data_IF_505805378729
#
_entry.id   IF_505805378729
#
_cell.length_a   1.000
_cell.length_b   1.000
_cell.length_c   1.000
_cell.angle_alpha   90.00
_cell.angle_beta   90.00
_cell.angle_gamma   90.00
#
_symmetry.space_group_name_H-M   'P 1'
#
loop_
_entity.id
_entity.type
_entity.pdbx_description
1 polymer ?
#
# COMPACT_ATOMS: atom_id res chain seq x y z
N UNK A 1 20.09 -19.01 10.31
CA UNK A 1 20.44 -17.75 10.88
C UNK A 1 19.96 -17.07 10.16
N UNK A 2 19.28 -15.64 10.71
CA UNK A 2 18.98 -14.55 10.63
C UNK A 2 19.37 -13.59 10.20
N UNK A 3 19.79 -13.07 9.44
CA UNK A 3 20.78 -11.34 9.69
C UNK A 3 19.87 -10.28 9.52
N UNK A 4 19.81 -9.83 10.69
CA UNK A 4 18.92 -8.43 10.98
C UNK A 4 19.59 -7.46 10.25
N UNK A 5 19.59 -6.86 9.07
CA UNK A 5 20.02 -5.69 8.63
C UNK A 5 18.92 -4.71 8.93
N UNK A 6 19.46 -3.47 10.01
CA UNK A 6 18.93 -2.54 10.81
C UNK A 6 19.05 -1.15 9.81
N UNK A 7 18.15 -0.74 9.24
CA UNK A 7 17.58 0.51 8.71
C UNK A 7 17.93 1.83 9.34
N UNK A 8 18.81 2.43 8.74
CA UNK A 8 18.66 3.90 9.82
C UNK A 8 17.75 4.70 9.25
N UNK A 9 16.81 4.96 9.71
CA UNK A 9 15.94 6.25 9.21
C UNK A 9 16.10 7.81 9.82
N UNK A 10 16.59 8.31 8.89
CA UNK A 10 16.56 9.73 9.52
C UNK A 10 15.93 10.83 9.88
N UNK A 11 15.73 10.79 10.91
CA UNK A 11 14.65 11.74 11.62
C UNK A 11 15.15 13.45 11.33
N UNK A 12 14.42 13.99 10.74
CA UNK A 12 14.03 15.20 10.60
C UNK A 12 13.67 15.94 11.39
N UNK A 13 14.56 16.88 11.65
CA UNK A 13 14.74 17.76 12.97
C UNK A 13 13.50 18.71 12.70
N UNK A 14 12.65 18.66 13.53
CA UNK A 14 11.34 19.68 13.61
C UNK A 14 11.50 20.39 15.01
N UNK A 15 11.71 21.37 14.56
CA UNK A 15 11.77 23.07 15.74
C UNK A 15 10.30 23.19 16.18
N UNK A 16 10.54 23.13 17.34
CA UNK A 16 9.29 23.67 17.68
C UNK A 16 9.61 23.76 19.62
N UNK A 17 9.55 25.00 19.50
CA UNK A 17 9.25 25.65 20.85
C UNK A 17 8.44 25.32 22.04
N UNK A 18 8.73 25.38 23.32
CA UNK A 18 7.82 25.71 24.39
C UNK A 18 8.42 26.62 25.12
N UNK A 19 8.09 27.86 25.80
CA UNK A 19 7.61 28.51 26.49
C UNK A 19 8.28 28.47 27.76
N UNK A 20 9.23 29.89 27.69
CA UNK A 20 9.92 30.34 29.17
C UNK A 20 8.89 30.83 29.92
N UNK A 21 8.36 29.93 30.57
CA UNK A 21 7.63 30.63 32.05
C UNK A 21 8.17 30.96 33.16
N UNK A 22 8.95 32.55 33.20
CA UNK A 22 9.64 32.96 34.01
C UNK A 22 8.60 33.06 35.40
N UNK A 23 9.17 32.13 36.60
CA UNK A 23 8.59 32.66 37.65
C UNK A 23 9.94 32.66 38.90
N UNK A 24 9.30 33.67 39.54
CA UNK A 24 10.58 34.47 39.85
C UNK A 24 10.35 33.57 41.71
N UNK A 25 11.36 33.42 42.31
CA UNK A 25 11.68 32.92 44.02
C UNK A 25 13.12 34.13 44.09
N UNK A 26 12.39 35.04 44.76
CA UNK A 26 13.17 36.00 45.49
C UNK A 26 14.42 35.69 46.23
N UNK A 27 15.51 35.72 46.33
CA UNK A 27 16.54 35.37 47.13
C UNK A 27 16.60 36.73 48.49
N UNK A 28 16.34 36.57 49.72
CA UNK A 28 16.09 37.17 50.70
C UNK A 28 17.48 37.95 51.07
N UNK A 29 17.83 39.02 49.84
CA UNK A 29 19.06 39.91 50.33
C UNK A 29 19.02 40.81 51.81
N UNK A 30 20.05 39.50 52.23
CA UNK A 30 20.24 40.08 54.10
C UNK A 30 21.14 41.58 53.77
N UNK A 31 20.16 42.27 53.96
CA UNK A 31 20.49 43.97 54.13
C UNK A 31 20.69 43.84 55.47
N UNK A 32 22.41 43.98 55.55
CA UNK A 32 23.53 44.62 56.59
C UNK A 32 22.68 46.15 57.05
N UNK A 33 22.23 46.26 58.17
CA UNK A 33 21.71 46.88 58.96
C UNK A 33 22.90 47.75 59.44
N UNK A 34 23.10 48.91 58.88
CA UNK A 34 24.27 49.57 59.66
C UNK A 34 24.00 49.46 61.13
N UNK A 35 24.12 48.57 62.46
CA UNK A 35 24.24 49.37 63.98
C UNK A 35 25.00 50.31 64.25
N UNK A 36 25.01 51.38 64.75
CA UNK A 36 25.39 52.79 65.44
C UNK A 36 26.35 52.44 66.24
N UNK A 37 27.64 52.79 65.91
CA UNK A 37 28.47 53.05 66.82
C UNK A 37 28.52 53.65 67.88
N UNK A 38 28.09 52.73 69.00
CA UNK A 38 28.17 53.73 70.31
C UNK A 38 29.32 53.25 71.06
N UNK A 39 30.16 54.59 70.79
CA UNK A 39 30.59 54.88 71.88
C UNK A 39 30.06 54.72 73.24
N UNK A 40 30.85 53.95 73.88
CA UNK A 40 30.91 54.02 75.37
C UNK A 40 32.23 53.54 75.88
N UNK A 41 33.14 54.74 76.46
CA UNK A 41 33.91 55.01 77.25
C UNK A 41 33.40 54.50 78.43
N UNK A 42 33.63 53.58 79.00
CA UNK A 42 33.86 53.27 80.58
C UNK A 42 34.95 52.55 80.81
N UNK A 43 35.99 53.40 81.17
CA UNK A 43 37.10 53.37 82.51
C UNK A 43 36.56 52.68 83.76
N UNK A 44 36.27 51.57 83.60
CA UNK A 44 36.04 50.89 84.91
C UNK A 44 37.41 50.20 85.64
N UNK A 45 37.51 50.46 86.61
CA UNK A 45 38.47 49.80 87.08
C UNK A 45 38.34 48.59 86.52
N UNK A 46 39.63 47.70 86.61
CA UNK A 46 40.03 46.13 86.56
C UNK A 46 39.73 45.88 88.01
N UNK A 47 39.09 45.40 88.54
CA UNK A 47 39.09 44.58 89.30
C UNK A 47 39.38 43.52 89.32
N UNK A 48 41.20 43.13 89.88
CA UNK A 48 41.41 41.43 89.80
C UNK A 48 40.20 40.40 90.10
N UNK A 49 39.45 40.00 89.14
CA UNK A 49 38.36 38.90 88.93
C UNK A 49 38.67 37.48 90.27
N UNK A 50 38.54 37.71 91.35
CA UNK A 50 38.36 37.04 92.31
C UNK A 50 38.38 35.34 91.66
N UNK A 51 38.85 34.72 91.60
CA UNK A 51 38.58 32.93 91.35
C UNK A 51 36.70 32.78 91.03
N UNK A 52 36.03 33.05 91.97
CA UNK A 52 34.43 33.12 92.34
C UNK A 52 33.59 33.58 90.97
N UNK A 53 34.24 34.84 90.84
CA UNK A 53 33.70 36.00 89.49
C UNK A 53 34.08 35.03 87.55
N UNK A 54 35.48 34.38 87.88
CA UNK A 54 35.72 33.54 87.02
C UNK A 54 34.52 32.55 86.78
N UNK A 55 34.60 31.55 87.88
CA UNK A 55 33.58 30.82 87.79
C UNK A 55 32.57 31.14 87.39
N UNK A 56 32.29 31.69 88.12
CA UNK A 56 29.92 32.37 87.72
C UNK A 56 30.14 32.79 86.25
N UNK A 57 31.13 33.14 85.44
CA UNK A 57 31.09 33.46 83.98
C UNK A 57 31.40 32.41 83.70
N UNK A 58 31.97 31.41 83.64
CA UNK A 58 32.09 30.04 82.86
C UNK A 58 30.81 29.15 82.81
N UNK A 59 30.40 29.11 84.06
CA UNK A 59 29.29 28.63 84.26
C UNK A 59 27.86 29.15 83.77
N UNK A 60 27.71 30.46 83.53
CA UNK A 60 26.60 31.38 82.41
C UNK A 60 26.99 31.15 81.58
N UNK A 61 28.67 31.06 80.58
CA UNK A 61 28.56 30.40 78.87
C UNK A 61 28.45 29.01 78.94
N UNK A 62 28.42 27.98 79.83
CA UNK A 62 27.76 26.94 79.16
C UNK A 62 26.71 26.65 79.71
N UNK A 63 26.51 27.31 80.31
CA UNK A 63 24.70 27.19 80.42
C UNK A 63 24.12 28.14 78.91
N UNK A 64 24.52 28.59 78.32
CA UNK A 64 24.06 29.21 77.31
C UNK A 64 24.93 28.55 76.74
N UNK A 65 25.81 27.77 76.01
CA UNK A 65 26.16 26.83 75.14
C UNK A 65 25.37 25.70 75.25
N UNK A 66 24.89 24.87 76.40
CA UNK A 66 23.32 24.37 76.12
C UNK A 66 22.57 24.44 75.96
N UNK A 67 21.72 26.00 76.11
CA UNK A 67 21.01 26.64 75.74
C UNK A 67 21.35 26.34 73.80
N UNK A 68 21.96 27.17 73.36
CA UNK A 68 22.05 27.31 72.08
C UNK A 68 22.23 26.18 71.60
N UNK A 69 22.97 24.68 72.23
CA UNK A 69 23.45 23.40 71.12
C UNK A 69 21.62 22.64 71.38
N UNK A 70 21.10 22.78 72.18
CA UNK A 70 19.39 22.33 72.91
C UNK A 70 18.75 22.91 71.26
N UNK A 71 18.34 24.57 71.51
CA UNK A 71 17.70 24.82 70.66
C UNK A 71 18.19 24.50 68.46
N UNK A 72 19.56 24.37 68.62
CA UNK A 72 20.14 24.08 67.27
C UNK A 72 19.64 22.49 66.85
N UNK A 73 19.30 21.87 68.12
CA UNK A 73 19.58 20.06 67.97
C UNK A 73 17.78 19.91 67.42
N UNK A 74 17.13 20.59 68.57
CA UNK A 74 15.80 20.57 68.40
C UNK A 74 15.50 21.10 66.82
N UNK A 75 15.54 22.31 66.64
CA UNK A 75 16.11 22.91 65.15
C UNK A 75 15.96 22.10 63.86
N UNK A 76 17.69 21.36 63.96
CA UNK A 76 17.61 20.49 63.67
C UNK A 76 16.79 19.41 63.42
N UNK A 77 16.07 19.07 63.95
CA UNK A 77 15.05 17.38 64.50
C UNK A 77 13.89 18.15 63.86
N UNK A 78 13.81 19.32 63.74
CA UNK A 78 12.56 19.78 63.32
C UNK A 78 12.57 19.83 61.79
N UNK A 79 13.58 20.35 61.11
CA UNK A 79 14.10 20.50 59.89
C UNK A 79 13.75 18.99 59.02
N UNK A 80 14.12 17.99 60.00
CA UNK A 80 14.39 16.66 59.25
C UNK A 80 12.90 15.95 59.75
N UNK A 81 12.44 16.02 60.38
CA UNK A 81 10.95 15.82 60.65
C UNK A 81 10.20 16.31 58.95
N UNK A 82 10.39 17.99 58.93
CA UNK A 82 9.61 18.38 57.63
C UNK A 82 10.25 17.78 56.39
N UNK A 83 11.30 17.15 55.89
CA UNK A 83 12.12 16.64 55.09
C UNK A 83 11.29 15.60 55.19
N UNK A 84 11.49 14.48 56.06
CA UNK A 84 10.71 13.09 55.84
C UNK A 84 9.39 13.00 55.48
N UNK A 85 8.60 14.77 55.95
CA UNK A 85 7.39 14.27 55.77
C UNK A 85 6.80 14.51 54.31
N UNK A 86 7.91 15.48 54.05
CA UNK A 86 7.97 16.20 52.40
C UNK A 86 8.60 15.13 51.31
N UNK A 87 9.31 14.45 51.80
CA UNK A 87 9.69 12.92 51.23
C UNK A 87 8.62 11.86 50.80
N UNK A 88 7.63 12.06 51.95
CA UNK A 88 6.72 10.81 52.28
C UNK A 88 5.74 11.71 51.24
N UNK A 89 5.14 12.61 51.53
CA UNK A 89 4.17 13.16 50.04
C UNK A 89 4.86 12.90 48.91
N UNK A 90 5.69 13.68 48.59
CA UNK A 90 6.29 13.27 46.94
C UNK A 90 6.22 12.06 46.78
N UNK A 91 6.29 11.20 47.50
CA UNK A 91 6.51 9.60 47.25
C UNK A 91 4.99 9.27 46.92
N UNK A 92 4.15 9.34 48.06
CA UNK A 92 2.89 9.09 47.94
C UNK A 92 2.11 9.90 46.61
N UNK A 93 2.54 10.60 46.13
CA UNK A 93 2.43 11.66 44.59
C UNK A 93 2.81 10.85 43.66
N UNK A 94 3.97 10.16 43.48
CA UNK A 94 4.85 9.49 42.52
C UNK A 94 4.07 8.54 42.24
N UNK A 95 3.46 7.29 42.97
CA UNK A 95 3.03 6.21 43.50
C UNK A 95 1.70 6.39 42.97
N UNK A 96 0.97 7.65 43.27
CA UNK A 96 -0.34 7.40 42.31
C UNK A 96 -0.39 8.24 40.61
N UNK A 97 0.40 8.96 40.90
CA UNK A 97 0.82 9.20 39.09
C UNK A 97 0.79 7.86 38.30
N UNK A 98 1.77 7.36 39.15
CA UNK A 98 2.35 5.67 38.47
C UNK A 98 1.07 4.57 38.36
N UNK A 99 0.40 5.12 39.56
CA UNK A 99 -1.36 3.97 39.60
C UNK A 99 -1.82 4.88 38.32
N UNK A 100 -2.02 5.37 37.95
CA UNK A 100 -2.32 6.68 36.99
C UNK A 100 -2.35 6.00 35.73
N UNK A 101 -0.95 6.32 35.41
CA UNK A 101 -0.47 5.78 34.23
C UNK A 101 -0.69 4.14 33.76
N UNK A 102 -0.76 3.37 35.11
CA UNK A 102 -0.52 1.77 34.53
C UNK A 102 -2.21 1.53 34.28
N UNK A 103 -3.22 2.31 34.68
CA UNK A 103 -4.72 2.48 34.66
C UNK A 103 -4.78 3.13 32.80
N UNK A 104 -4.13 3.53 32.62
CA UNK A 104 -4.24 4.22 31.21
C UNK A 104 -3.91 3.32 30.19
N UNK A 105 -2.52 2.51 30.71
CA UNK A 105 -2.38 1.52 29.83
C UNK A 105 -2.89 0.38 29.42
N UNK A 106 -4.02 -0.13 30.45
CA UNK A 106 -4.60 -1.12 31.07
C UNK A 106 -5.94 -0.71 29.58
N UNK A 107 -6.23 1.02 29.65
CA UNK A 107 -7.11 1.08 29.03
C UNK A 107 -7.18 0.93 27.56
N UNK A 108 -6.26 1.68 27.28
CA UNK A 108 -5.16 1.25 25.87
C UNK A 108 -5.33 0.06 25.22
N UNK A 109 -4.82 -0.99 25.88
CA UNK A 109 -4.83 -2.11 25.99
C UNK A 109 -5.95 -3.15 25.79
N UNK A 110 -7.20 -1.98 26.04
CA UNK A 110 -8.36 -3.10 25.94
C UNK A 110 -8.72 -2.23 24.53
N UNK A 111 -8.42 -1.06 24.36
CA UNK A 111 -9.40 -0.45 22.90
C UNK A 111 -8.48 -0.94 21.99
N UNK A 112 -7.17 -1.89 22.08
CA UNK A 112 -6.12 -1.59 21.18
C UNK A 112 -7.04 -3.62 20.86
N UNK A 113 -7.26 -4.19 22.19
CA UNK A 113 -7.31 -5.45 21.67
C UNK A 113 -9.24 -5.43 20.83
N UNK A 114 -10.34 -4.44 21.69
CA UNK A 114 -11.45 -3.90 20.69
C UNK A 114 -11.34 -3.88 19.26
N UNK A 115 -9.99 -3.28 19.09
CA UNK A 115 -9.60 -2.94 17.58
C UNK A 115 -9.52 -4.59 16.51
N UNK A 116 -8.28 -4.89 17.08
CA UNK A 116 -8.21 -5.88 16.64
C UNK A 116 -9.13 -7.20 16.41
N UNK A 117 -9.92 -7.17 17.69
CA UNK A 117 -11.34 -7.67 17.42
C UNK A 117 -12.25 -7.67 16.08
N UNK A 118 -12.38 -5.86 15.81
CA UNK A 118 -13.39 -5.46 14.68
C UNK A 118 -12.46 -6.01 13.34
N UNK A 119 -11.11 -5.90 12.98
CA UNK A 119 -10.42 -5.72 11.87
C UNK A 119 -11.13 -7.73 11.79
N UNK A 120 -10.71 -8.34 12.55
CA UNK A 120 -10.91 -10.16 12.22
C UNK A 120 -12.20 -10.17 11.85
N UNK A 121 -13.41 -9.38 11.90
CA UNK A 121 -14.68 -9.57 12.24
C UNK A 121 -14.83 -8.86 10.13
N UNK A 122 -14.47 -7.97 10.37
CA UNK A 122 -13.94 -7.53 9.16
C UNK A 122 -13.81 -8.03 8.11
N UNK A 123 -12.43 -8.66 8.32
CA UNK A 123 -11.81 -9.89 7.27
C UNK A 123 -12.49 -11.19 6.92
N UNK A 124 -13.04 -11.48 7.86
CA UNK A 124 -14.39 -12.59 8.26
C UNK A 124 -15.32 -12.09 6.54
N UNK A 125 -16.17 -10.96 7.01
CA UNK A 125 -17.41 -11.02 6.39
C UNK A 125 -16.98 -10.27 5.20
N UNK A 126 -15.73 -9.76 4.43
CA UNK A 126 -15.38 -10.06 3.32
C UNK A 126 -15.10 -11.45 2.79
N UNK A 127 -14.50 -12.01 3.48
CA UNK A 127 -14.02 -13.83 3.00
C UNK A 127 -15.87 -14.20 2.68
N UNK A 128 -16.64 -13.92 3.53
CA UNK A 128 -17.84 -14.35 3.09
C UNK A 128 -18.20 -13.84 1.77
N UNK A 129 -18.11 -12.47 1.75
CA UNK A 129 -18.45 -11.62 0.24
C UNK A 129 -18.06 -12.37 -0.70
N UNK A 130 -16.71 -12.87 -0.47
CA UNK A 130 -15.74 -13.27 -1.51
C UNK A 130 -16.57 -14.90 -1.80
N UNK A 131 -17.22 -15.68 -0.88
CA UNK A 131 -17.28 -16.74 -0.95
C UNK A 131 -18.93 -16.58 -2.04
N UNK A 132 -19.76 -15.82 -1.35
CA UNK A 132 -20.48 -14.98 -1.99
C UNK A 132 -21.04 -15.42 -3.64
N UNK A 133 -19.80 -14.27 -3.79
CA UNK A 133 -19.35 -13.98 -5.60
C UNK A 133 -18.90 -14.74 -5.89
N UNK A 134 -18.17 -15.62 -5.40
CA UNK A 134 -17.87 -17.14 -6.27
C UNK A 134 -19.04 -18.22 -6.28
N UNK A 135 -19.43 -18.20 -5.29
CA UNK A 135 -20.81 -18.98 -5.72
C UNK A 135 -21.82 -18.42 -6.48
N UNK A 136 -22.01 -17.31 -6.58
CA UNK A 136 -22.87 -16.77 -7.78
C UNK A 136 -22.14 -16.89 -8.98
N UNK A 137 -21.00 -16.56 -8.92
CA UNK A 137 -20.13 -16.69 -10.61
C UNK A 137 -20.53 -18.51 -10.77
N UNK A 138 -20.25 -19.51 -10.05
CA UNK A 138 -20.12 -20.60 -9.82
C UNK A 138 -21.97 -20.96 -10.73
N UNK A 139 -22.56 -20.44 -9.45
CA UNK A 139 -24.25 -20.60 -10.35
C UNK A 139 -24.29 -19.93 -11.80
N UNK A 140 -24.37 -18.89 -12.02
CA UNK A 140 -23.56 -18.60 -13.39
C UNK A 140 -23.02 -19.24 -14.70
N UNK A 141 -21.80 -19.78 -13.91
CA UNK A 141 -21.20 -20.43 -14.52
C UNK A 141 -22.08 -21.82 -15.41
N UNK A 142 -22.61 -22.83 -14.10
CA UNK A 142 -23.78 -23.21 -14.26
C UNK A 142 -24.78 -23.66 -15.25
N UNK A 143 -25.86 -22.24 -14.89
CA UNK A 143 -26.37 -22.16 -15.73
C UNK A 143 -26.51 -21.35 -17.10
N UNK A 144 -24.93 -20.78 -17.26
CA UNK A 144 -24.70 -20.96 -18.52
C UNK A 144 -24.49 -21.81 -19.52
N UNK A 145 -23.84 -22.69 -18.85
CA UNK A 145 -23.16 -24.20 -19.08
C UNK A 145 -24.37 -25.10 -19.29
N UNK A 146 -25.56 -25.11 -18.68
CA UNK A 146 -26.14 -26.10 -18.72
C UNK A 146 -27.25 -26.20 -20.00
N UNK A 147 -26.82 -25.38 -21.06
CA UNK A 147 -26.71 -26.24 -22.91
C UNK A 147 -25.42 -26.15 -22.74
N UNK A 148 -24.57 -26.09 -22.28
CA UNK A 148 -22.98 -26.49 -23.31
C UNK A 148 -22.85 -27.73 -22.83
N UNK A 149 -23.43 -28.96 -23.17
CA UNK A 149 -22.73 -30.28 -23.43
C UNK A 149 -22.60 -30.04 -25.11
N UNK A 150 -20.95 -30.20 -24.85
CA UNK A 150 -20.27 -30.50 -26.18
C UNK A 150 -20.36 -31.53 -26.82
N UNK A 151 -21.79 -31.60 -27.75
CA UNK A 151 -21.94 -32.04 -28.95
C UNK A 151 -22.07 -30.88 -29.44
N UNK A 152 -20.98 -30.46 -30.71
CA UNK A 152 -20.76 -29.15 -31.37
C UNK A 152 -22.22 -29.69 -33.11
N UNK A 153 -22.48 -29.27 -32.51
CA UNK A 153 -24.08 -28.73 -33.59
C UNK A 153 -23.73 -27.50 -34.23
N UNK A 154 -23.06 -27.58 -35.44
CA UNK A 154 -22.11 -26.36 -36.36
C UNK A 154 -22.86 -25.75 -36.65
N UNK A 155 -24.19 -25.24 -35.36
CA UNK A 155 -25.20 -24.41 -35.84
C UNK A 155 -24.90 -22.80 -36.42
N UNK A 156 -23.97 -22.52 -36.71
CA UNK A 156 -23.98 -20.84 -36.88
C UNK A 156 -24.49 -19.62 -36.19
N UNK A 157 -24.73 -20.27 -35.24
CA UNK A 157 -24.90 -19.36 -33.83
C UNK A 157 -23.99 -18.26 -33.33
N UNK A 158 -24.38 -16.95 -33.20
CA UNK A 158 -23.56 -15.51 -33.24
C UNK A 158 -23.10 -15.97 -31.68
N UNK A 159 -21.93 -15.35 -31.73
CA UNK A 159 -21.07 -15.42 -30.58
C UNK A 159 -21.60 -14.13 -28.91
N UNK A 160 -22.21 -14.99 -28.11
CA UNK A 160 -22.79 -13.58 -27.09
C UNK A 160 -22.45 -12.10 -27.11
N UNK A 161 -23.20 -11.51 -27.43
CA UNK A 161 -22.84 -10.12 -27.52
C UNK A 161 -21.75 -9.22 -26.08
N UNK A 162 -21.72 -9.89 -25.42
CA UNK A 162 -21.23 -9.70 -24.06
C UNK A 162 -19.98 -10.18 -23.95
N UNK A 163 -19.58 -11.27 -24.62
CA UNK A 163 -17.85 -11.55 -23.83
C UNK A 163 -17.07 -10.64 -25.75
N UNK A 164 -18.08 -10.61 -26.18
CA UNK A 164 -17.29 -9.19 -27.64
C UNK A 164 -17.18 -7.88 -26.67
N UNK A 165 -18.18 -7.23 -26.19
CA UNK A 165 -17.65 -5.95 -25.64
C UNK A 165 -16.80 -6.03 -23.89
N UNK A 166 -16.64 -7.65 -23.48
CA UNK A 166 -15.80 -7.45 -22.35
C UNK A 166 -14.45 -7.00 -22.93
N UNK A 167 -14.06 -8.26 -24.01
CA UNK A 167 -13.18 -8.07 -24.91
C UNK A 167 -12.92 -6.61 -25.36
N UNK A 168 -13.45 -5.70 -25.98
CA UNK A 168 -13.09 -4.69 -26.48
C UNK A 168 -12.55 -3.49 -25.39
N UNK A 169 -13.20 -3.66 -24.30
CA UNK A 169 -12.39 -2.75 -23.29
C UNK A 169 -10.66 -3.13 -23.05
N UNK A 170 -10.31 -4.36 -22.67
CA UNK A 170 -9.03 -5.29 -22.69
C UNK A 170 -8.70 -5.14 -24.08
N UNK A 171 -8.94 -4.95 -25.13
CA UNK A 171 -8.01 -4.30 -26.42
C UNK A 171 -8.16 -2.98 -26.23
N UNK A 172 -8.84 -1.87 -25.77
CA UNK A 172 -8.71 -0.61 -25.89
C UNK A 172 -7.46 -0.38 -24.77
N UNK A 173 -7.60 -1.40 -23.56
CA UNK A 173 -6.27 -1.06 -22.89
C UNK A 173 -5.00 -1.92 -23.00
N UNK A 174 -5.06 -2.79 -24.12
CA UNK A 174 -3.76 -3.62 -24.74
C UNK A 174 -3.07 -2.33 -26.03
N UNK A 175 -4.12 -1.65 -26.76
CA UNK A 175 -3.80 -0.82 -27.59
C UNK A 175 -3.28 0.57 -27.00
N UNK A 176 -3.20 0.84 -25.83
CA UNK A 176 -2.60 2.30 -24.69
C UNK A 176 -1.38 1.92 -25.44
N UNK A 177 -0.64 0.20 -25.61
CA UNK A 177 0.72 0.37 -25.74
C UNK A 177 1.61 0.58 -27.51
N UNK A 178 0.62 0.99 -28.08
CA UNK A 178 1.20 1.31 -29.08
C UNK A 178 1.23 2.90 -29.37
N UNK A 179 2.18 3.14 -30.36
CA UNK A 179 2.99 4.35 -30.42
C UNK A 179 2.14 5.60 -30.73
N UNK A 180 0.77 5.58 -31.07
CA UNK A 180 0.07 6.53 -31.52
C UNK A 180 -1.02 6.92 -30.27
N UNK A 181 -0.75 5.92 -28.64
CA UNK A 181 -1.48 6.02 -27.91
C UNK A 181 -0.63 6.28 -26.70
N UNK A 182 0.57 6.53 -26.67
CA UNK A 182 1.82 6.81 -25.63
C UNK A 182 1.04 8.10 -24.81
N UNK A 183 0.82 8.82 -25.90
CA UNK A 183 0.41 10.34 -25.01
C UNK A 183 -0.71 10.16 -24.10
N UNK A 184 -1.80 8.91 -24.02
CA UNK A 184 -3.51 8.92 -23.40
C UNK A 184 -2.28 8.57 -22.43
N UNK A 185 -1.72 7.36 -22.61
CA UNK A 185 -0.93 6.37 -21.19
C UNK A 185 0.00 7.21 -20.36
N UNK A 186 0.47 8.15 -20.91
CA UNK A 186 1.08 9.47 -20.36
C UNK A 186 0.50 10.29 -19.04
N UNK A 187 -0.87 10.79 -19.64
CA UNK A 187 -1.63 11.59 -18.93
C UNK A 187 -2.08 10.34 -17.83
N UNK A 188 -2.21 9.08 -18.29
CA UNK A 188 -2.92 8.21 -17.62
C UNK A 188 -2.44 8.31 -15.85
N UNK A 189 -0.75 8.10 -16.59
CA UNK A 189 0.16 7.91 -15.63
C UNK A 189 0.29 9.06 -14.24
N UNK A 190 0.40 10.04 -15.38
CA UNK A 190 0.39 11.20 -14.46
C UNK A 190 -1.20 12.05 -13.92
N UNK A 191 -2.04 11.37 -13.66
CA UNK A 191 -3.04 11.35 -13.17
C UNK A 191 -2.96 10.10 -12.05
N UNK A 192 -2.55 9.38 -12.13
CA UNK A 192 -2.11 8.20 -11.14
C UNK A 192 -0.81 8.58 -10.60
N UNK A 193 -0.11 9.85 -10.62
CA UNK A 193 1.11 10.33 -9.57
C UNK A 193 2.11 9.33 -9.54
N UNK A 194 2.09 8.06 -10.99
CA UNK A 194 3.36 6.70 -10.96
C UNK A 194 4.65 7.96 -10.71
N UNK A 195 5.48 7.38 -9.80
CA UNK A 195 6.77 7.69 -9.83
C UNK A 195 7.30 5.84 -10.06
N UNK A 196 7.11 5.15 -10.23
CA UNK A 196 8.12 4.23 -11.09
C UNK A 196 8.54 4.34 -12.28
N UNK A 197 8.21 4.85 -13.33
CA UNK A 197 9.19 5.31 -14.94
C UNK A 197 10.41 5.39 -14.24
N UNK A 198 11.13 6.07 -13.63
CA UNK A 198 12.35 6.23 -13.47
C UNK A 198 13.54 4.36 -13.91
N UNK A 199 12.51 3.53 -13.70
CA UNK A 199 13.01 2.29 -13.43
C UNK A 199 12.32 1.45 -14.69
N UNK A 200 11.40 1.56 -15.57
CA UNK A 200 11.24 1.08 -16.53
C UNK A 200 11.75 0.73 -17.49
N UNK A 201 11.92 -0.68 -18.55
CA UNK A 201 13.07 -0.98 -19.46
C UNK A 201 14.17 -1.68 -18.83
N UNK A 202 14.36 -1.29 -17.49
CA UNK A 202 15.19 -2.06 -17.00
C UNK A 202 14.98 -3.65 -16.31
N UNK A 203 15.23 -4.51 -17.85
CA UNK A 203 15.05 -5.91 -17.25
C UNK A 203 16.58 -6.14 -16.55
N UNK A 204 16.66 -6.40 -15.21
CA UNK A 204 18.08 -7.05 -14.33
C UNK A 204 18.09 -8.36 -15.19
N UNK A 205 19.56 -7.78 -16.31
CA UNK A 205 20.04 -8.65 -16.48
C UNK A 205 20.43 -9.55 -15.61
N UNK A 206 19.91 -10.86 -15.88
CA UNK A 206 19.48 -12.52 -14.75
C UNK A 206 21.47 -11.73 -14.01
N UNK A 207 20.67 -12.18 -12.97
CA UNK A 207 22.02 -11.87 -11.93
C UNK A 207 22.98 -13.37 -11.87
N UNK A 208 23.57 -13.54 -12.67
CA UNK A 208 24.36 -14.46 -13.04
C UNK A 208 25.67 -14.06 -13.48
N UNK A 209 25.61 -12.62 -13.98
CA UNK A 209 27.19 -12.03 -14.76
C UNK A 209 26.99 -11.15 -13.64
N UNK A 210 28.31 -11.25 -13.01
CA UNK A 210 29.35 -10.58 -11.65
C UNK A 210 30.23 -9.96 -12.21
N UNK A 211 29.99 -9.57 -13.98
CA UNK A 211 30.87 -8.60 -14.05
C UNK A 211 30.66 -6.68 -13.94
N UNK A 212 31.15 -6.73 -12.75
CA UNK A 212 31.41 -5.16 -12.38
C UNK A 212 31.55 -4.46 -12.77
N UNK A 213 30.90 -4.00 -13.84
CA UNK A 213 31.26 -2.72 -15.63
C UNK A 213 29.51 -2.16 -15.23
N UNK A 214 29.70 -1.40 -14.25
CA UNK A 214 28.27 -0.59 -13.88
C UNK A 214 28.16 0.55 -15.23
N UNK A 215 27.94 -0.40 -16.12
CA UNK A 215 27.12 0.52 -17.82
C UNK A 215 26.07 1.66 -16.78
N UNK A 216 26.09 2.58 -17.32
CA UNK A 216 25.93 4.11 -17.05
C UNK A 216 24.41 3.84 -17.37
N UNK A 217 23.46 3.98 -16.58
CA UNK A 217 21.81 3.08 -15.84
C UNK A 217 21.35 4.23 -16.96
N UNK A 218 20.16 3.82 -18.23
CA UNK A 218 19.65 4.53 -19.06
C UNK A 218 18.74 5.45 -18.09
N UNK A 219 18.93 6.23 -17.51
CA UNK A 219 17.87 7.15 -16.35
C UNK A 219 17.26 8.06 -17.85
N UNK A 220 15.79 7.72 -17.83
CA UNK A 220 15.00 8.29 -18.26
C UNK A 220 14.85 10.00 -18.03
N UNK A 221 14.64 10.97 -18.65
CA UNK A 221 14.62 12.23 -18.70
C UNK A 221 13.24 12.55 -18.65
N UNK A 222 12.44 12.12 -19.00
CA UNK A 222 10.82 12.13 -19.13
C UNK A 222 9.96 10.94 -18.99
N UNK A 223 8.64 11.67 -18.52
CA UNK A 223 7.97 10.27 -18.40
C UNK A 223 7.92 10.01 -20.05
N UNK A 224 7.51 10.67 -21.00
CA UNK A 224 6.90 10.39 -22.37
C UNK A 224 8.30 9.50 -23.12
N UNK A 225 9.74 9.67 -22.75
CA UNK A 225 10.70 8.94 -22.98
C UNK A 225 10.85 7.48 -22.75
N UNK A 226 10.21 7.45 -21.54
CA UNK A 226 10.41 6.04 -20.04
C UNK A 226 9.41 5.31 -21.46
N UNK A 227 7.91 5.98 -21.35
CA UNK A 227 7.12 5.42 -21.81
C UNK A 227 7.19 4.53 -23.65
N UNK A 228 8.42 5.31 -24.50
CA UNK A 228 8.65 5.01 -25.64
C UNK A 228 9.43 4.14 -25.47
N UNK A 229 10.35 4.04 -24.57
CA UNK A 229 11.28 3.17 -25.00
C UNK A 229 10.82 2.03 -24.30
N UNK A 230 9.37 1.41 -23.21
CA UNK A 230 9.41 0.58 -22.35
C UNK A 230 7.53 0.76 -22.19
N UNK A 231 6.97 0.31 -23.42
CA UNK A 231 5.84 0.98 -23.16
C UNK A 231 4.82 -0.71 -22.45
N UNK A 232 5.17 -1.69 -22.27
CA UNK A 232 5.08 -2.61 -21.74
C UNK A 232 5.26 -2.59 -20.29
N UNK A 233 5.99 -1.93 -19.67
CA UNK A 233 6.29 -1.94 -18.33
C UNK A 233 5.04 -0.57 -18.13
N UNK A 234 5.46 0.24 -18.69
CA UNK A 234 4.22 1.15 -18.16
C UNK A 234 2.60 0.42 -18.34
N UNK A 235 2.30 -0.17 -19.27
CA UNK A 235 0.92 -0.95 -18.77
C UNK A 235 0.73 -1.50 -17.84
N UNK A 236 1.84 -2.25 -17.61
CA UNK A 236 1.86 -3.43 -16.43
C UNK A 236 2.06 -2.65 -15.21
N UNK A 237 2.48 -1.23 -15.06
CA UNK A 237 2.55 -0.19 -13.74
C UNK A 237 0.92 0.20 -13.68
N UNK A 238 0.70 0.72 -15.36
CA UNK A 238 -0.86 1.20 -14.87
C UNK A 238 -1.81 -0.05 -14.43
N UNK A 239 -1.80 -0.87 -14.71
CA UNK A 239 -2.71 -2.23 -14.69
C UNK A 239 -2.41 -2.38 -13.00
N UNK A 240 -1.76 -2.31 -12.75
CA UNK A 240 -0.81 -2.39 -11.05
C UNK A 240 -1.65 -1.69 -10.31
N UNK A 241 -1.53 -0.46 -10.89
CA UNK A 241 -2.31 1.05 -9.72
C UNK A 241 -3.71 0.87 -9.84
N UNK A 242 -4.62 0.12 -11.07
CA UNK A 242 -6.03 -0.22 -11.49
C UNK A 242 -6.59 -1.30 -10.10
N UNK A 243 -5.55 -1.83 -9.56
CA UNK A 243 -5.45 -3.25 -8.98
C UNK A 243 -6.15 -4.51 -9.71
N UNK A 244 -5.69 -4.74 -11.41
CA UNK A 244 -5.91 -5.76 -12.16
C UNK A 244 -4.70 -6.67 -12.13
N UNK A 245 -4.74 -7.63 -12.82
CA UNK A 245 -3.55 -8.76 -13.11
C UNK A 245 -3.25 -8.90 -14.52
N UNK A 246 -1.98 -8.48 -14.55
CA UNK A 246 -1.31 -8.06 -16.37
C UNK A 246 -1.03 -9.04 -16.57
N UNK A 247 -0.66 -10.14 -16.24
CA UNK A 247 -0.06 -11.70 -16.79
C UNK A 247 -1.37 -11.94 -16.96
N UNK A 248 -2.45 -12.09 -16.49
CA UNK A 248 -4.18 -12.65 -16.79
C UNK A 248 -4.27 -12.12 -17.78
N UNK A 249 -4.56 -10.70 -17.82
CA UNK A 249 -5.08 -10.03 -18.75
C UNK A 249 -4.28 -10.55 -20.53
N UNK A 250 -2.92 -10.60 -20.32
CA UNK A 250 -1.96 -10.38 -21.24
C UNK A 250 -2.36 -12.43 -22.22
N UNK A 251 -2.63 -13.39 -21.05
CA UNK A 251 -2.52 -15.01 -21.48
C UNK A 251 -4.19 -14.60 -22.15
N UNK A 252 -5.34 -14.04 -21.54
CA UNK A 252 -6.15 -13.93 -21.83
C UNK A 252 -6.39 -13.07 -23.70
N UNK A 253 -5.63 -12.34 -23.52
CA UNK A 253 -5.41 -11.85 -25.10
C UNK A 253 -4.88 -12.67 -26.02
N UNK A 254 -4.18 -12.99 -25.71
CA UNK A 254 -3.27 -14.25 -26.57
C UNK A 254 -4.00 -15.33 -26.87
N UNK A 255 -5.07 -16.03 -25.98
CA UNK A 255 -6.05 -17.33 -26.16
C UNK A 255 -7.09 -16.55 -27.16
N UNK A 256 -7.26 -15.25 -26.94
CA UNK A 256 -8.33 -14.45 -27.50
C UNK A 256 -7.82 -14.24 -29.55
N UNK A 257 -6.65 -13.82 -29.61
CA UNK A 257 -5.88 -13.85 -31.06
C UNK A 257 -6.36 -15.26 -31.72
N UNK A 258 -5.33 -16.22 -30.61
CA UNK A 258 -4.94 -17.56 -31.24
C UNK A 258 -6.78 -18.17 -31.91
N UNK A 259 -7.65 -17.82 -30.80
CA UNK A 259 -9.37 -18.41 -31.65
C UNK A 259 -9.35 -17.54 -32.95
N UNK A 260 -9.39 -16.45 -32.94
CA UNK A 260 -9.92 -15.57 -34.01
C UNK A 260 -8.41 -15.73 -35.22
N UNK A 261 -7.21 -16.26 -35.01
CA UNK A 261 -6.38 -16.85 -36.50
C UNK A 261 -7.57 -18.20 -36.39
N UNK A 262 -7.90 -19.30 -35.61
CA UNK A 262 -8.14 -20.26 -35.96
C UNK A 262 -9.70 -19.94 -37.00
N UNK A 263 -9.72 -19.19 -36.30
CA UNK A 263 -11.58 -18.65 -37.30
C UNK A 263 -11.17 -18.59 -38.88
N UNK A 264 -10.34 -17.26 -38.74
CA UNK A 264 -10.14 -17.00 -40.27
C UNK A 264 -9.10 -17.77 -41.25
N UNK A 265 -8.45 -19.24 -40.44
CA UNK A 265 -8.24 -20.37 -40.79
C UNK A 265 -9.27 -20.94 -41.53
N UNK A 266 -10.44 -21.12 -40.66
CA UNK A 266 -11.62 -22.29 -40.68
C UNK A 266 -12.01 -21.58 -42.15
N UNK A 267 -12.52 -20.07 -41.68
CA UNK A 267 -13.45 -19.25 -42.95
C UNK A 267 -12.82 -19.59 -43.95
N UNK A 268 -11.27 -19.77 -44.29
CA UNK A 268 -10.25 -19.50 -45.36
C UNK A 268 -10.46 -20.67 -45.92
N UNK A 269 -10.74 -21.77 -45.37
CA UNK A 269 -10.62 -23.44 -45.92
C UNK A 269 -12.46 -23.86 -46.15
N UNK A 270 -13.15 -22.98 -45.75
CA UNK A 270 -14.69 -23.03 -45.80
C UNK A 270 -14.93 -22.29 -47.74
N UNK A 271 -14.36 -20.74 -47.85
CA UNK A 271 -14.27 -20.23 -48.53
C UNK A 271 -13.45 -21.14 -49.66
N UNK A 272 -12.49 -21.57 -49.77
CA UNK A 272 -11.81 -22.13 -50.50
C UNK A 272 -12.59 -23.55 -51.05
N UNK A 273 -13.02 -24.32 -49.92
CA UNK A 273 -14.52 -26.16 -50.97
C UNK A 273 -15.25 -24.84 -51.73
N UNK A 274 -15.65 -23.85 -51.15
CA UNK A 274 -16.81 -23.35 -51.86
C UNK A 274 -16.59 -23.30 -53.35
N UNK A 275 -15.17 -22.62 -53.46
CA UNK A 275 -14.57 -22.21 -54.95
C UNK A 275 -14.46 -23.65 -55.24
N UNK A 276 -14.12 -24.41 -54.81
CA UNK A 276 -13.87 -25.96 -55.49
C UNK A 276 -15.24 -26.49 -55.57
N UNK A 277 -16.29 -26.70 -55.51
CA UNK A 277 -17.25 -27.48 -55.46
C UNK A 277 -17.89 -26.78 -56.44
N UNK A 278 -17.87 -24.74 -57.09
CA UNK A 278 -18.35 -24.86 -57.49
C UNK A 278 -17.93 -24.90 -59.47
N UNK A 279 -15.98 -25.17 -59.28
CA UNK A 279 -16.05 -25.34 -59.93
C UNK A 279 -16.28 -27.36 -60.86
N UNK A 280 -16.55 -27.77 -59.55
CA UNK A 280 -16.95 -29.64 -60.29
C UNK A 280 -18.58 -28.78 -60.58
N UNK A 281 -19.51 -28.49 -60.08
CA UNK A 281 -20.68 -28.23 -60.68
C UNK A 281 -20.68 -27.83 -62.17
N UNK A 282 -19.99 -26.47 -62.33
CA UNK A 282 -19.57 -26.44 -63.71
C UNK A 282 -19.56 -26.93 -64.70
N UNK A 283 -18.07 -28.13 -64.28
CA UNK A 283 -18.30 -29.49 -65.41
C UNK A 283 -19.13 -30.78 -65.44
N UNK A 284 -20.10 -30.92 -64.34
CA UNK A 284 -20.97 -31.73 -64.50
C UNK A 284 -22.39 -30.96 -65.69
N UNK A 285 -22.54 -29.94 -65.31
CA UNK A 285 -23.78 -28.93 -66.05
C UNK A 285 -22.95 -29.27 -67.98
N UNK A 286 -21.71 -28.75 -67.86
CA UNK A 286 -21.54 -29.06 -69.20
C UNK A 286 -21.57 -30.13 -69.78
N UNK A 287 -21.21 -31.27 -69.20
CA UNK A 287 -20.93 -32.93 -69.30
C UNK A 287 -22.69 -33.46 -69.57
N UNK A 288 -24.03 -32.72 -69.20
CA UNK A 288 -25.18 -33.10 -68.76
C UNK A 288 -25.99 -32.08 -70.58
N UNK A 289 -25.48 -31.18 -70.56
CA UNK A 289 -25.80 -30.63 -71.75
C UNK A 289 -25.30 -31.21 -73.20
N UNK A 290 -24.23 -31.67 -73.22
CA UNK A 290 -24.18 -32.10 -74.30
C UNK A 290 -24.70 -33.38 -74.75
N UNK A 291 -24.44 -34.39 -73.46
CA UNK A 291 -25.50 -35.81 -73.60
C UNK A 291 -27.29 -35.41 -73.66
N UNK A 292 -27.82 -34.47 -73.19
CA UNK A 292 -29.12 -34.25 -73.89
C UNK A 292 -29.22 -33.70 -75.09
N UNK A 293 -28.54 -32.72 -76.00
CA UNK A 293 -28.34 -32.89 -77.52
C UNK A 293 -28.31 -34.11 -78.36
N UNK A 294 -27.26 -34.53 -78.00
CA UNK A 294 -27.57 -35.62 -78.25
C UNK A 294 -28.44 -37.31 -78.66
N UNK A 295 -29.54 -36.85 -77.22
CA UNK A 295 -30.74 -37.82 -77.18
C UNK A 295 -32.05 -36.97 -77.80
N UNK A 296 -31.91 -35.69 -77.84
CA UNK A 296 -32.88 -35.14 -78.54
C UNK A 296 -33.14 -34.86 -80.23
N UNK A 297 -31.78 -35.19 -80.26
CA UNK A 297 -30.98 -36.02 -82.49
C UNK A 297 -32.08 -37.05 -82.59
N UNK A 298 -32.04 -37.99 -81.64
CA UNK A 298 -32.17 -39.54 -81.95
C UNK A 298 -34.08 -39.88 -81.84
N UNK A 299 -34.91 -38.84 -81.23
CA UNK A 299 -36.26 -38.56 -80.75
C UNK A 299 -37.02 -38.27 -82.50
N UNK A 300 -36.22 -36.73 -82.77
CA UNK A 300 -36.65 -36.33 -84.38
C UNK A 300 -36.67 -37.56 -85.15
N UNK A 301 -35.43 -38.24 -85.56
CA UNK A 301 -35.31 -39.25 -86.75
C UNK A 301 -36.15 -40.03 -86.36
N UNK A 302 -36.99 -40.54 -85.04
CA UNK A 302 -37.48 -41.69 -84.87
C UNK A 302 -39.08 -41.14 -85.45
N UNK A 303 -39.34 -39.80 -85.18
CA UNK A 303 -40.26 -39.48 -84.95
C UNK A 303 -40.94 -39.22 -86.85
N UNK A 304 -39.78 -38.77 -87.67
CA UNK A 304 -39.95 -38.43 -89.07
C UNK A 304 -40.31 -40.02 -89.78
N UNK A 305 -39.73 -40.84 -89.43
CA UNK A 305 -40.12 -42.40 -89.96
C UNK A 305 -41.35 -43.13 -89.83
N UNK A 306 -42.12 -42.22 -89.07
CA UNK A 306 -43.54 -43.44 -88.83
C UNK A 306 -44.57 -42.34 -89.56
N UNK A 307 -44.43 -40.85 -90.20
CA UNK A 307 -44.97 -40.61 -90.85
C UNK A 307 -45.34 -40.81 -92.92
N UNK A 308 -44.23 -41.82 -93.14
CA UNK A 308 -44.26 -42.28 -94.30
C UNK A 308 -44.94 -43.17 -94.59
N UNK A 309 -45.22 -43.94 -93.43
CA UNK A 309 -46.12 -45.29 -94.20
C UNK A 309 -47.46 -45.18 -93.71
N UNK A 310 -48.23 -43.87 -94.13
CA UNK A 310 -49.64 -44.27 -93.95
C UNK A 310 -49.93 -43.40 -94.65
N UNK A 311 -50.05 -43.31 -96.26
CA UNK A 311 -50.70 -42.82 -97.54
C UNK A 311 -50.42 -43.64 -98.72
#
# INVERSE_FOLDING_TARGET
>A
MPTTMRRHLNRTSSESDPASTEFALGAPGVRSEDRDSLENDDNGEHIPATLPGIIRQLMVLQRQMEYNFGDLHNGLRDTNTRLDEGLRDTNIRLDELRAGFDAQRVDLNELRAGFDAQRVDFHEQRAQVGQLKAQQINQRATHINNPNQPVGRDDGTLIPTELSRRYKHVHELVRLKRRDNWQVLAELHSFYSSESWSTWGFNPLSSWDESDIAEPLMTHNTLEDAISWAPDDALQDLVRHLGLDYDKIMTNVEEYESLQQRRATQNKRVAAGEMASSKRGRLRYQSDMKHTYRRKRRWSSQRLQILCQGS
#
